data_IF_937213683227
#
_entry.id   IF_937213683227
#
_cell.length_a   1.000
_cell.length_b   1.000
_cell.length_c   1.000
_cell.angle_alpha   90.00
_cell.angle_beta   90.00
_cell.angle_gamma   90.00
#
_symmetry.space_group_name_H-M   'P 1'
#
loop_
_entity.id
_entity.type
_entity.pdbx_description
1 polymer ?
#
# COMPACT_ATOMS: atom_id res chain seq x y z
N UNK A 1 -13.77 -11.67 7.01
CA UNK A 1 -13.25 -11.59 5.09
C UNK A 1 -12.17 -12.66 5.17
N UNK A 2 -10.67 -12.42 6.01
CA UNK A 2 -9.76 -12.79 4.89
C UNK A 2 -9.73 -14.23 6.23
N UNK A 3 -9.70 -13.80 7.59
CA UNK A 3 -9.71 -14.44 8.86
C UNK A 3 -10.91 -16.00 8.55
N UNK A 4 -11.92 -15.75 8.00
CA UNK A 4 -13.07 -16.40 7.46
C UNK A 4 -12.51 -17.53 6.24
N UNK A 5 -11.27 -17.14 5.78
CA UNK A 5 -11.16 -18.03 4.83
C UNK A 5 -9.80 -18.59 5.30
N UNK A 6 -9.03 -18.53 6.07
CA UNK A 6 -8.43 -19.16 6.90
C UNK A 6 -9.16 -19.98 7.75
N UNK A 7 -9.53 -19.88 8.46
CA UNK A 7 -10.58 -20.87 9.49
C UNK A 7 -11.33 -21.76 8.20
N UNK A 8 -11.90 -21.80 7.20
CA UNK A 8 -12.81 -23.05 6.35
C UNK A 8 -10.77 -23.57 5.32
N UNK A 9 -9.62 -23.40 6.01
CA UNK A 9 -8.97 -24.15 5.12
C UNK A 9 -8.43 -23.56 3.55
N UNK A 10 -9.12 -22.32 3.38
CA UNK A 10 -9.01 -22.03 2.11
C UNK A 10 -7.81 -20.93 1.49
N UNK A 11 -7.19 -20.71 2.78
CA UNK A 11 -6.04 -19.71 2.57
C UNK A 11 -5.02 -19.83 4.15
N UNK A 12 -3.33 -19.65 3.70
CA UNK A 12 -3.02 -20.08 4.45
C UNK A 12 -3.14 -18.81 5.65
N UNK A 13 -2.04 -19.12 6.66
CA UNK A 13 -2.42 -17.83 8.30
C UNK A 13 -1.00 -16.66 7.48
N UNK A 14 -1.81 -15.88 8.59
CA UNK A 14 -1.07 -14.43 8.00
C UNK A 14 0.17 -14.60 8.08
N UNK A 15 0.93 -14.73 9.00
CA UNK A 15 2.50 -15.36 9.29
C UNK A 15 2.75 -15.80 8.39
N UNK A 16 2.28 -16.66 7.26
CA UNK A 16 2.88 -17.43 6.31
C UNK A 16 2.73 -17.03 4.86
N UNK A 17 2.00 -15.89 4.64
CA UNK A 17 1.79 -15.00 3.75
C UNK A 17 2.52 -13.81 3.34
N UNK A 18 2.99 -13.05 4.82
CA UNK A 18 4.34 -11.98 5.06
C UNK A 18 5.56 -12.46 4.83
N UNK A 19 6.15 -11.23 4.18
CA UNK A 19 7.61 -11.83 3.55
C UNK A 19 8.07 -11.52 5.34
N UNK A 20 8.92 -12.19 5.22
CA UNK A 20 10.17 -12.36 7.34
C UNK A 20 10.39 -10.59 7.27
N UNK A 21 10.38 -9.57 6.33
CA UNK A 21 10.73 -8.07 6.30
C UNK A 21 10.01 -7.36 5.35
N UNK A 22 8.63 -7.26 6.45
CA UNK A 22 7.09 -6.63 5.57
C UNK A 22 7.66 -4.68 5.55
N UNK A 23 6.80 -4.41 4.71
CA UNK A 23 6.83 -3.22 4.96
C UNK A 23 5.91 -2.36 5.73
N UNK A 24 6.61 -1.60 6.75
CA UNK A 24 6.14 -0.85 7.32
C UNK A 24 5.50 0.38 7.03
N UNK A 25 4.01 0.56 7.08
CA UNK A 25 3.50 1.96 7.32
C UNK A 25 3.65 2.51 8.90
N UNK A 26 3.66 3.77 8.67
CA UNK A 26 3.91 4.65 10.54
C UNK A 26 3.15 6.04 9.88
N UNK A 27 3.66 6.67 11.25
CA UNK A 27 3.49 8.66 10.72
C UNK A 27 4.90 8.91 10.30
N UNK A 28 6.11 8.26 10.64
CA UNK A 28 7.01 8.60 10.16
C UNK A 28 7.20 8.47 8.68
N UNK A 29 6.59 7.39 8.40
CA UNK A 29 7.17 6.69 6.99
C UNK A 29 5.99 5.86 6.17
N UNK A 30 5.14 6.88 5.38
CA UNK A 30 3.89 6.36 4.74
C UNK A 30 4.20 6.84 3.11
N UNK A 31 3.16 7.14 2.63
CA UNK A 31 3.01 6.92 1.33
C UNK A 31 2.60 8.30 0.64
N UNK A 32 1.88 9.37 1.64
CA UNK A 32 1.48 11.00 1.87
C UNK A 32 2.34 11.81 2.47
N UNK A 33 2.86 12.73 2.20
CA UNK A 33 3.51 13.69 2.64
C UNK A 33 3.24 14.16 4.41
N UNK A 34 3.80 13.91 5.35
CA UNK A 34 3.78 14.30 6.62
C UNK A 34 2.48 15.57 6.91
N UNK A 35 2.89 16.27 6.62
CA UNK A 35 1.82 18.05 5.99
C UNK A 35 0.42 17.34 5.97
N UNK A 36 0.08 16.66 5.20
CA UNK A 36 -1.37 16.24 4.21
C UNK A 36 -2.24 15.39 4.93
N UNK A 37 -1.41 14.79 5.66
CA UNK A 37 -2.28 13.69 6.77
C UNK A 37 -2.03 13.51 8.28
N UNK A 38 -2.55 13.63 9.09
CA UNK A 38 -3.00 13.30 10.34
C UNK A 38 -3.05 11.97 10.72
N UNK A 39 -1.96 10.89 10.83
CA UNK A 39 -1.82 9.55 10.38
C UNK A 39 -2.79 9.03 12.06
N UNK A 40 -3.38 8.49 11.45
CA UNK A 40 -4.16 7.87 12.47
C UNK A 40 -4.32 6.21 12.16
N UNK A 41 -4.61 5.14 13.03
CA UNK A 41 -5.13 3.73 13.07
C UNK A 41 -6.17 3.44 12.30
N UNK A 42 -6.12 2.63 11.24
CA UNK A 42 -6.97 2.21 9.98
C UNK A 42 -8.23 1.33 10.76
N UNK A 43 -9.26 0.85 10.11
CA UNK A 43 -9.97 -0.51 10.49
C UNK A 43 -10.46 -1.05 9.32
N UNK A 44 -10.07 -2.43 8.94
CA UNK A 44 -10.79 -2.66 7.99
C UNK A 44 -12.39 -2.63 7.54
N UNK A 45 -12.22 -2.84 6.56
CA UNK A 45 -13.62 -3.11 5.61
C UNK A 45 -14.01 -2.24 4.87
N UNK A 46 -15.15 -2.00 4.60
CA UNK A 46 -15.56 -1.26 4.00
C UNK A 46 -15.63 -1.01 2.05
N UNK A 47 -15.96 -0.11 1.35
CA UNK A 47 -16.54 -0.33 -0.15
C UNK A 47 -15.67 1.21 -0.33
N UNK A 48 -14.66 0.82 -1.30
CA UNK A 48 -13.95 2.55 -1.78
C UNK A 48 -14.60 2.23 -3.01
N UNK A 49 -15.67 3.41 -3.84
CA UNK A 49 -16.54 3.98 -4.59
C UNK A 49 -15.91 4.87 -5.47
N UNK A 50 -15.39 4.71 -6.73
CA UNK A 50 -14.78 5.71 -7.59
C UNK A 50 -15.77 5.77 -8.49
N UNK A 51 -15.37 6.92 -9.54
CA UNK A 51 -15.90 7.84 -10.43
C UNK A 51 -14.92 7.55 -11.32
N UNK A 52 -14.99 7.67 -12.52
CA UNK A 52 -14.20 7.08 -13.90
C UNK A 52 -15.30 7.91 -14.92
N UNK A 53 -14.55 8.70 -15.67
CA UNK A 53 -14.77 9.42 -17.14
C UNK A 53 -15.02 8.25 -18.35
N UNK A 54 -14.27 7.45 -18.53
CA UNK A 54 -14.18 6.42 -19.09
C UNK A 54 -14.57 4.68 -18.75
N UNK A 55 -15.25 4.29 -19.51
CA UNK A 55 -15.87 2.76 -19.16
C UNK A 55 -14.97 1.94 -19.04
N UNK A 56 -13.62 1.60 -19.77
CA UNK A 56 -12.48 0.54 -19.86
C UNK A 56 -11.26 1.29 -18.78
N UNK A 57 -11.22 2.58 -18.87
CA UNK A 57 -9.90 2.91 -18.54
C UNK A 57 -10.05 4.22 -17.00
N UNK A 58 -9.14 3.98 -16.03
CA UNK A 58 -9.52 4.83 -14.90
C UNK A 58 -7.85 4.94 -14.32
N UNK A 59 -7.78 6.22 -14.88
CA UNK A 59 -6.06 6.67 -14.17
C UNK A 59 -5.44 6.69 -12.80
N UNK A 60 -6.73 6.97 -12.13
CA UNK A 60 -6.08 6.89 -10.68
C UNK A 60 -6.58 5.64 -9.79
N UNK A 61 -7.12 4.79 -9.91
CA UNK A 61 -7.65 3.59 -9.79
C UNK A 61 -6.50 2.73 -10.06
N UNK A 62 -5.57 3.05 -11.41
CA UNK A 62 -4.73 1.89 -12.38
C UNK A 62 -3.53 2.52 -10.91
N UNK A 63 -3.51 3.91 -10.55
CA UNK A 63 -2.36 4.32 -9.87
C UNK A 63 -2.20 3.57 -8.44
N UNK A 64 -3.57 2.86 -7.41
CA UNK A 64 -3.38 2.89 -6.81
C UNK A 64 -2.89 1.85 -6.75
N UNK A 65 -3.26 0.48 -7.91
CA UNK A 65 -3.14 -0.48 -7.85
C UNK A 65 -1.57 -0.80 -8.26
N UNK A 66 -0.50 -0.18 -8.69
CA UNK A 66 0.62 -0.13 -9.39
C UNK A 66 1.59 -0.02 -8.25
N UNK A 67 2.19 -1.50 -7.91
CA UNK A 67 3.59 -0.93 -6.27
C UNK A 67 5.07 -0.87 -7.66
N UNK A 68 5.41 0.33 -7.45
CA UNK A 68 6.43 0.18 -7.50
C UNK A 68 8.19 -0.50 -6.78
N UNK A 69 8.76 -0.80 -7.32
CA UNK A 69 10.64 -1.36 -6.62
C UNK A 69 10.62 -0.36 -5.26
N UNK A 70 10.30 1.25 -5.25
CA UNK A 70 10.97 2.09 -4.57
C UNK A 70 9.63 3.10 -4.32
N UNK A 71 10.00 3.89 -3.14
CA UNK A 71 8.53 4.65 -3.43
C UNK A 71 9.06 6.03 -2.45
N UNK A 72 8.26 7.53 -2.72
CA UNK A 72 8.14 8.24 -1.99
C UNK A 72 6.89 9.09 -1.57
N UNK A 73 6.99 9.88 -0.68
CA UNK A 73 5.46 10.71 -0.11
C UNK A 73 5.47 11.10 -1.32
N UNK A 74 4.13 11.26 -1.37
CA UNK A 74 3.38 12.11 -2.43
C UNK A 74 3.86 12.19 -4.09
N UNK A 75 4.03 13.32 -5.10
CA UNK A 75 4.04 13.12 -6.33
C UNK A 75 5.54 13.46 -7.08
N UNK A 76 6.54 14.30 -6.10
CA UNK A 76 7.49 15.34 -6.25
C UNK A 76 8.58 14.22 -5.86
N UNK A 77 8.77 12.93 -5.57
CA UNK A 77 9.95 11.78 -5.74
C UNK A 77 10.82 12.47 -4.17
N UNK A 78 10.50 12.81 -3.59
CA UNK A 78 11.47 13.70 -2.33
C UNK A 78 11.44 12.54 -1.32
N UNK A 79 12.46 12.30 -0.64
CA UNK A 79 12.68 11.54 0.31
C UNK A 79 12.23 9.72 0.00
N UNK A 80 12.52 9.60 -1.29
CA UNK A 80 12.72 8.34 -1.84
C UNK A 80 13.20 7.16 -1.04
N UNK A 81 12.06 5.93 -1.05
CA UNK A 81 13.19 4.75 -0.11
C UNK A 81 12.39 3.41 -0.30
N UNK A 82 12.61 2.32 0.23
CA UNK A 82 11.76 1.46 0.14
C UNK A 82 10.56 1.08 -0.21
N UNK A 83 10.28 -0.14 -1.08
CA UNK A 83 8.78 0.15 -1.18
C UNK A 83 8.79 -1.55 -1.35
N UNK A 84 8.81 -2.20 -2.65
CA UNK A 84 8.81 -3.84 -3.07
C UNK A 84 9.85 -3.90 -2.76
N UNK A 85 10.75 -3.29 -2.55
CA UNK A 85 12.65 -4.12 -2.05
C UNK A 85 12.92 -2.78 -1.01
N UNK A 86 13.43 -3.30 0.18
CA UNK A 86 13.71 -2.87 1.28
C UNK A 86 14.56 -1.43 1.20
N UNK A 87 15.51 -1.23 0.22
CA UNK A 87 16.20 0.15 -0.04
C UNK A 87 17.23 -0.10 -1.65
N UNK A 88 17.67 1.15 -1.58
CA UNK A 88 18.23 1.23 -2.68
C UNK A 88 19.63 2.33 -2.76
N UNK A 89 20.79 2.07 -3.81
CA UNK A 89 22.06 2.49 -3.48
C UNK A 89 22.86 3.16 -4.88
N UNK A 90 22.88 4.05 -4.66
CA UNK A 90 23.16 4.69 -6.02
C UNK A 90 24.81 5.31 -6.31
N UNK A 91 25.82 4.43 -6.94
CA UNK A 91 26.85 4.55 -7.40
C UNK A 91 27.45 5.41 -8.69
#
# INVERSE_FOLDING_TARGET
MLRTKVAAGELPPVEERLPDEPLVVSSERNKVPKGDLDFEIGQYGGVLRTVRPAPDWSPDVWGVNNQPLVGAPGILAEDVGGNVVKGFEVS
#
